data_IF_613452204105
#
_entry.id   IF_613452204105
#
_cell.length_a   1.000
_cell.length_b   1.000
_cell.length_c   1.000
_cell.angle_alpha   90.00
_cell.angle_beta   90.00
_cell.angle_gamma   90.00
#
_symmetry.space_group_name_H-M   'P 1'
#
loop_
_entity.id
_entity.type
_entity.pdbx_description
1 polymer ?
#
# COMPACT_ATOMS: atom_id res chain seq x y z
N UNK A 1 2.14 6.61 13.33
CA UNK A 1 3.18 5.41 12.20
C UNK A 1 3.92 4.53 13.52
N UNK A 2 4.05 3.40 13.76
CA UNK A 2 4.78 2.67 14.98
C UNK A 2 6.37 3.28 14.98
N UNK A 3 6.85 3.36 16.46
CA UNK A 3 7.96 3.74 16.54
C UNK A 3 8.61 1.94 16.22
N UNK A 4 8.59 1.04 15.72
CA UNK A 4 8.47 -0.15 15.90
C UNK A 4 9.69 -0.83 14.95
N UNK A 5 10.17 0.27 14.61
CA UNK A 5 11.38 -0.27 13.06
C UNK A 5 12.33 -0.36 13.48
N UNK A 6 13.20 -1.99 13.75
CA UNK A 6 14.26 -1.98 14.23
C UNK A 6 15.46 -1.26 12.69
N UNK A 7 16.50 -0.40 13.17
CA UNK A 7 17.75 0.59 12.29
C UNK A 7 17.10 0.35 11.29
N UNK A 8 16.58 -0.10 10.69
CA UNK A 8 16.20 -0.14 8.84
C UNK A 8 14.83 0.80 8.39
N UNK A 9 15.41 2.43 8.12
CA UNK A 9 14.94 2.66 7.14
C UNK A 9 13.46 2.45 6.28
N UNK A 10 12.28 2.71 6.88
CA UNK A 10 11.00 2.24 5.63
C UNK A 10 11.33 2.04 4.25
N UNK A 11 11.65 1.74 3.60
CA UNK A 11 11.86 1.78 2.31
C UNK A 11 10.75 2.68 1.65
N UNK A 12 9.66 2.85 2.02
CA UNK A 12 8.41 3.41 1.46
C UNK A 12 8.66 4.62 1.57
N UNK A 13 9.37 5.24 2.80
CA UNK A 13 9.50 6.62 3.20
C UNK A 13 10.11 7.09 2.38
N UNK A 14 10.15 8.87 2.17
CA UNK A 14 11.19 9.72 1.86
C UNK A 14 12.18 9.71 2.69
N UNK A 15 13.89 9.62 2.24
CA UNK A 15 15.00 10.06 3.37
C UNK A 15 14.33 11.55 3.96
N UNK A 16 14.25 11.38 5.33
CA UNK A 16 14.21 12.43 6.22
C UNK A 16 13.11 12.27 6.33
N UNK A 17 11.86 12.02 5.68
CA UNK A 17 10.43 12.74 5.72
C UNK A 17 9.78 11.59 6.21
N UNK A 18 8.63 11.66 7.07
CA UNK A 18 7.42 10.82 7.33
C UNK A 18 6.45 11.13 6.56
N UNK A 19 7.19 11.20 5.15
CA UNK A 19 6.02 10.81 4.16
C UNK A 19 6.37 10.07 2.82
N UNK A 20 5.46 8.80 2.36
CA UNK A 20 5.51 7.95 1.70
C UNK A 20 5.87 8.26 0.09
N UNK A 21 7.09 7.83 -0.35
CA UNK A 21 7.40 8.10 -1.83
C UNK A 21 5.77 7.68 -2.67
N UNK A 22 5.89 8.94 -3.48
CA UNK A 22 4.57 8.71 -3.94
C UNK A 22 5.24 9.62 -5.72
N UNK A 23 4.22 9.78 -6.35
CA UNK A 23 4.34 9.43 -7.92
C UNK A 23 3.79 11.43 -8.33
N UNK A 24 3.57 11.63 -7.51
CA UNK A 24 2.72 13.27 -7.86
C UNK A 24 3.76 14.17 -6.63
N UNK A 25 5.22 13.32 -6.15
CA UNK A 25 6.49 14.43 -5.82
C UNK A 25 5.78 14.99 -4.24
N UNK A 26 5.02 15.01 -4.00
CA UNK A 26 4.43 15.73 -2.77
C UNK A 26 4.99 15.11 -1.29
N UNK A 27 5.78 15.96 -0.39
CA UNK A 27 6.58 15.75 0.38
C UNK A 27 5.79 16.35 1.96
N UNK A 28 4.51 16.38 2.01
CA UNK A 28 3.81 16.78 3.17
C UNK A 28 2.62 15.68 3.31
N UNK A 29 1.92 15.04 4.51
CA UNK A 29 1.78 13.79 4.78
C UNK A 29 0.28 14.15 4.15
N UNK A 30 -0.37 15.11 5.32
CA UNK A 30 -1.69 15.50 4.50
C UNK A 30 -1.67 15.79 3.25
N UNK A 31 -1.49 16.24 2.44
CA UNK A 31 -1.78 16.78 1.20
C UNK A 31 -1.60 15.64 0.58
N UNK A 32 -1.00 14.78 0.96
CA UNK A 32 -0.75 12.91 0.42
C UNK A 32 -2.23 11.98 0.64
N UNK A 33 -2.21 12.38 1.73
CA UNK A 33 -3.53 11.49 1.79
C UNK A 33 -4.91 12.59 1.55
N UNK A 34 -4.85 13.41 1.37
CA UNK A 34 -5.92 14.16 0.58
C UNK A 34 -6.20 13.67 -0.82
N UNK A 35 -5.03 13.92 -1.49
CA UNK A 35 -4.88 13.51 -3.05
C UNK A 35 -4.97 12.17 -2.94
N UNK A 36 -4.69 11.34 -2.10
CA UNK A 36 -4.77 10.19 -2.35
C UNK A 36 -6.74 9.45 -1.72
N UNK A 37 -7.23 10.13 -1.06
CA UNK A 37 -8.43 9.90 -1.29
C UNK A 37 -8.86 10.29 -2.39
N UNK A 38 -8.98 11.13 -3.23
CA UNK A 38 -9.52 11.70 -4.18
C UNK A 38 -9.26 11.04 -5.35
N UNK A 39 -8.43 10.75 -5.81
CA UNK A 39 -7.52 9.54 -6.78
C UNK A 39 -8.28 8.59 -6.54
N UNK A 40 -8.19 7.40 -5.43
CA UNK A 40 -8.65 6.32 -5.22
C UNK A 40 -10.29 6.22 -4.87
N UNK A 41 -10.82 7.40 -5.13
CA UNK A 41 -12.53 7.27 -4.98
C UNK A 41 -13.15 7.35 -6.66
N UNK A 42 -11.99 8.08 -7.59
CA UNK A 42 -12.16 8.11 -8.86
C UNK A 42 -11.88 7.22 -9.80
N UNK A 43 -10.97 6.39 -9.06
CA UNK A 43 -10.52 4.85 -9.45
C UNK A 43 -11.55 3.84 -9.27
N UNK A 44 -11.85 3.87 -8.06
CA UNK A 44 -12.84 2.95 -7.28
C UNK A 44 -14.00 3.25 -8.34
N UNK A 45 -14.53 4.11 -9.02
CA UNK A 45 -15.37 4.32 -9.98
C UNK A 45 -15.13 3.46 -10.89
N UNK A 46 -14.06 3.70 -11.63
CA UNK A 46 -13.90 2.41 -13.22
C UNK A 46 -13.38 1.11 -12.46
N UNK A 47 -13.72 0.55 -11.33
CA UNK A 47 -13.34 -0.76 -11.00
C UNK A 47 -14.72 -1.65 -11.46
N UNK A 48 -14.49 -2.32 -12.32
CA UNK A 48 -15.24 -3.93 -12.39
C UNK A 48 -15.97 -5.01 -11.26
N UNK A 49 -16.84 -5.36 -11.90
CA UNK A 49 -17.26 -6.44 -10.62
C UNK A 49 -16.23 -7.89 -10.55
N UNK A 50 -14.83 -8.15 -11.43
CA UNK A 50 -13.74 -8.91 -11.51
C UNK A 50 -14.35 -10.44 -12.10
N UNK A 51 -13.40 -11.35 -11.93
CA UNK A 51 -13.69 -12.47 -12.15
C UNK A 51 -14.24 -13.34 -10.89
N UNK A 52 -15.03 -14.37 -11.72
CA UNK A 52 -15.83 -15.18 -10.58
C UNK A 52 -14.84 -16.26 -9.48
N UNK A 53 -14.10 -16.65 -10.12
CA UNK A 53 -12.86 -17.29 -9.35
C UNK A 53 -11.75 -15.68 -8.77
N UNK A 54 -11.47 -15.36 -7.46
CA UNK A 54 -10.94 -14.64 -6.99
C UNK A 54 -9.81 -15.26 -5.99
N UNK A 55 -8.51 -14.75 -6.05
CA UNK A 55 -7.55 -14.65 -4.99
C UNK A 55 -6.38 -14.18 -4.74
N UNK A 56 -5.62 -13.86 -4.34
CA UNK A 56 -4.72 -12.64 -4.36
C UNK A 56 -4.47 -11.55 -5.59
N UNK A 57 -3.91 -12.67 -6.66
CA UNK A 57 -3.70 -11.70 -7.99
C UNK A 57 -4.75 -10.75 -8.51
N UNK A 58 -6.08 -11.19 -7.74
CA UNK A 58 -7.14 -10.04 -8.05
C UNK A 58 -7.56 -9.17 -7.27
N UNK A 59 -6.51 -9.70 -5.95
CA UNK A 59 -6.61 -8.26 -4.66
C UNK A 59 -5.44 -7.48 -5.30
N UNK A 60 -4.59 -7.62 -5.36
CA UNK A 60 -3.39 -7.16 -6.53
C UNK A 60 -3.73 -5.95 -7.43
N UNK A 61 -4.52 -6.44 -8.60
CA UNK A 61 -5.17 -5.66 -9.25
C UNK A 61 -5.90 -4.65 -8.88
N UNK A 62 -6.69 -5.07 -8.07
CA UNK A 62 -7.47 -4.02 -7.20
C UNK A 62 -6.97 -2.95 -6.65
N UNK A 63 -5.89 -3.44 -5.64
CA UNK A 63 -4.72 -2.46 -4.90
C UNK A 63 -4.33 -1.34 -6.19
N UNK A 64 -3.51 -2.04 -7.03
CA UNK A 64 -2.88 -1.52 -8.38
C UNK A 64 -4.16 -0.32 -8.69
N UNK A 65 -5.34 -0.94 -9.39
CA UNK A 65 -6.17 0.13 -9.72
C UNK A 65 -5.69 1.50 -8.95
N UNK A 66 -6.64 0.84 -7.91
CA UNK A 66 -6.77 2.46 -6.46
C UNK A 66 -5.75 2.88 -6.61
N UNK A 67 -4.66 2.15 -6.98
CA UNK A 67 -3.08 3.57 -6.37
C UNK A 67 -2.28 3.66 -7.22
N UNK A 68 -2.07 3.30 -8.80
CA UNK A 68 -1.34 3.16 -10.25
C UNK A 68 -1.09 4.71 -9.90
N UNK A 69 -1.76 5.82 -9.91
CA UNK A 69 -1.46 6.99 -9.87
C UNK A 69 -0.58 7.75 -9.00
N UNK A 70 -0.58 7.37 -7.65
CA UNK A 70 -0.26 7.53 -6.65
C UNK A 70 1.37 7.09 -6.01
N UNK A 71 1.56 5.50 -6.14
CA UNK A 71 2.65 4.70 -5.54
C UNK A 71 2.98 3.97 -6.67
N UNK A 72 4.30 3.83 -7.01
CA UNK A 72 5.05 3.01 -7.85
C UNK A 72 4.78 1.55 -7.73
N UNK A 73 4.55 1.26 -6.30
CA UNK A 73 4.50 0.09 -5.87
C UNK A 73 2.73 -0.57 -5.54
N UNK A 74 2.30 0.14 -6.26
CA UNK A 74 0.38 -0.42 -6.65
C UNK A 74 0.36 -1.63 -7.17
N UNK A 75 -0.01 -2.29 -6.03
CA UNK A 75 -0.53 -4.42 -6.53
C UNK A 75 1.07 -4.73 -6.47
N UNK A 76 1.77 -4.25 -5.42
CA UNK A 76 3.06 -5.17 -4.92
C UNK A 76 2.70 -5.34 -3.76
N UNK A 77 3.42 -6.70 -3.24
CA UNK A 77 3.02 -6.94 -1.89
C UNK A 77 4.21 -6.40 -0.99
N UNK A 78 3.50 -5.84 0.42
CA UNK A 78 4.71 -5.06 1.45
C UNK A 78 5.49 -5.62 1.52
N UNK A 79 6.92 -5.42 1.47
CA UNK A 79 8.01 -5.89 1.81
C UNK A 79 8.83 -6.10 3.31
N UNK A 80 8.06 -5.42 4.33
CA UNK A 80 7.96 -4.98 5.25
C UNK A 80 6.91 -5.25 6.10
N UNK A 81 7.74 -5.28 8.05
CA UNK A 81 6.21 -6.13 8.66
C UNK A 81 5.47 -4.40 9.18
N UNK A 82 4.24 -4.47 9.56
CA UNK A 82 3.12 -3.70 9.95
C UNK A 82 2.74 -4.15 11.15
N UNK A 83 2.20 -3.22 12.05
CA UNK A 83 1.30 -3.28 13.22
C UNK A 83 0.36 -1.95 13.24
N UNK A 84 -0.61 -2.87 14.00
CA UNK A 84 -1.50 -1.66 14.09
C UNK A 84 -1.62 -1.77 16.26
N UNK A 85 -1.36 -0.80 16.85
CA UNK A 85 -1.15 -0.93 18.33
C UNK A 85 -0.04 -1.75 18.66
N UNK A 86 -0.76 -2.77 19.20
CA UNK A 86 0.68 -4.21 19.45
C UNK A 86 -0.02 -5.61 18.61
N UNK A 87 -0.74 -5.04 17.70
CA UNK A 87 -1.03 -6.17 16.59
C UNK A 87 -0.10 -6.38 15.87
N UNK A 88 0.50 -7.63 15.03
CA UNK A 88 1.00 -7.49 14.24
C UNK A 88 0.22 -8.02 12.93
N UNK A 89 0.74 -7.48 11.77
CA UNK A 89 -0.04 -8.36 10.84
C UNK A 89 0.55 -9.79 10.33
N UNK A 90 0.32 -10.44 8.96
CA UNK A 90 1.14 -11.51 8.49
C UNK A 90 2.82 -11.20 8.80
N UNK A 91 3.51 -12.01 8.70
CA UNK A 91 5.08 -11.64 8.57
C UNK A 91 5.41 -11.32 6.67
N UNK A 92 5.84 -10.42 6.36
CA UNK A 92 5.68 -9.97 4.98
C UNK A 92 6.46 -11.12 4.23
N UNK A 93 6.88 -11.49 4.55
CA UNK A 93 8.01 -12.94 3.31
C UNK A 93 6.41 -14.06 3.33
N UNK A 94 5.67 -14.25 4.06
CA UNK A 94 4.50 -15.17 4.51
C UNK A 94 3.39 -14.84 3.94
N UNK A 95 3.25 -13.64 3.02
CA UNK A 95 2.05 -12.88 2.28
C UNK A 95 1.30 -13.63 1.15
N UNK A 96 2.45 -14.18 0.42
CA UNK A 96 2.29 -15.19 -0.95
C UNK A 96 1.84 -16.41 -0.35
N UNK A 97 2.48 -16.80 0.54
CA UNK A 97 1.87 -18.43 1.05
C UNK A 97 1.00 -18.09 1.59
N UNK A 98 0.17 -17.62 2.47
CA UNK A 98 -1.11 -17.31 3.16
C UNK A 98 -2.30 -16.74 2.72
N UNK A 99 -1.58 -15.98 1.58
CA UNK A 99 -2.81 -15.51 0.59
C UNK A 99 -3.26 -16.38 -0.56
N UNK A 100 -2.76 -17.44 -0.64
CA UNK A 100 -3.11 -18.37 -1.82
C UNK A 100 -3.60 -19.85 -1.15
N UNK A 101 -3.43 -19.96 0.22
CA UNK A 101 -4.01 -21.14 1.15
C UNK A 101 -5.04 -21.01 1.04
#
# INVERSE_FOLDING_TARGET
MSDKFGEGRDPYLYPGLNVMRNRLGIHQAQRLAQAAYEMTALRAATIELGPLVRGLPHLCAIHRQLYQDIFDWAGQLREVDIYQGDTRFCHFAYIEKEGNA
#
